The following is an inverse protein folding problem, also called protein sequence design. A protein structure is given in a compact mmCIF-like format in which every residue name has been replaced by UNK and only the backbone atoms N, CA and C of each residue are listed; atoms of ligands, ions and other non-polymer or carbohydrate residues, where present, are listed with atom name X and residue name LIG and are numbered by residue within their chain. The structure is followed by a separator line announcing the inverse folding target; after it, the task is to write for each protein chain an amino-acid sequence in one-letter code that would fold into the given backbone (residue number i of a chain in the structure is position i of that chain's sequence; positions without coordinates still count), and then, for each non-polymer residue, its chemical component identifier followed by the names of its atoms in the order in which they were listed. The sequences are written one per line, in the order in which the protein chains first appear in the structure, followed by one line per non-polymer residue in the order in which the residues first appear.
data_IF_597328022184
#
_entry.id   IF_597328022184
#
_cell.length_a   1.000
_cell.length_b   1.000
_cell.length_c   1.000
_cell.angle_alpha   90.00
_cell.angle_beta   90.00
_cell.angle_gamma   90.00
#
_symmetry.space_group_name_H-M   'P 1'
#
loop_
_entity.id
_entity.type
_entity.pdbx_description
1 polymer ?
#
# COMPACT_ATOMS: atom_id res chain seq x y z
N UNK A 1 -24.78 0.48 27.21
CA UNK A 1 -23.79 -0.44 26.06
C UNK A 1 -23.25 0.08 25.37
N UNK A 2 -21.86 -0.37 25.46
CA UNK A 2 -21.30 0.44 24.82
C UNK A 2 -21.22 0.47 22.90
N UNK A 3 -21.13 1.51 22.48
CA UNK A 3 -21.08 1.97 21.07
C UNK A 3 -20.04 2.02 20.60
N UNK A 4 -19.41 1.86 18.97
CA UNK A 4 -18.60 1.88 18.83
C UNK A 4 -18.04 2.64 17.69
N UNK A 5 -17.23 3.91 17.03
CA UNK A 5 -16.87 4.31 16.05
C UNK A 5 -15.93 4.07 15.47
N UNK A 6 -15.95 3.61 14.39
CA UNK A 6 -14.50 3.81 13.49
C UNK A 6 -14.41 4.88 12.42
N UNK A 7 -13.24 5.44 12.68
CA UNK A 7 -13.24 6.68 11.98
C UNK A 7 -12.27 6.26 10.81
N UNK A 8 -12.45 5.99 8.96
CA UNK A 8 -11.49 5.84 8.50
C UNK A 8 -10.96 7.01 7.60
N UNK A 9 -9.01 6.92 7.31
CA UNK A 9 -8.77 7.63 6.56
C UNK A 9 -9.68 7.83 4.99
N UNK A 10 -9.23 9.65 4.96
CA UNK A 10 -9.64 10.16 3.79
C UNK A 10 -9.05 9.31 2.66
N UNK A 11 -7.91 8.76 2.52
CA UNK A 11 -7.06 8.30 1.54
C UNK A 11 -7.07 7.06 1.08
N UNK A 12 -8.46 6.12 1.90
CA UNK A 12 -8.68 5.06 1.79
C UNK A 12 -9.81 4.89 1.77
N UNK A 13 -10.89 5.15 0.56
CA UNK A 13 -12.63 5.20 0.25
C UNK A 13 -13.29 3.64 0.29
N UNK A 14 -11.69 3.07 -0.45
CA UNK A 14 -12.53 1.35 -0.81
C UNK A 14 -12.35 0.59 1.18
N UNK A 15 -11.68 0.79 2.09
CA UNK A 15 -11.45 0.44 3.48
C UNK A 15 -13.19 1.21 4.13
N UNK A 16 -13.49 2.36 3.67
CA UNK A 16 -14.81 2.64 4.27
C UNK A 16 -16.14 1.92 3.63
N UNK A 17 -16.29 1.84 2.52
CA UNK A 17 -17.07 1.33 1.59
C UNK A 17 -17.31 -0.16 2.58
N UNK A 18 -15.90 -1.03 2.49
CA UNK A 18 -16.27 -2.09 2.86
C UNK A 18 -16.53 -2.54 4.52
N UNK A 19 -16.12 -1.14 5.49
CA UNK A 19 -16.47 -1.49 6.70
C UNK A 19 -17.64 -1.26 6.66
N UNK A 20 -18.16 -0.07 6.23
CA UNK A 20 -19.86 0.08 6.29
C UNK A 20 -20.36 -0.96 5.67
N UNK A 21 -19.90 -1.68 4.70
CA UNK A 21 -20.67 -3.05 4.50
C UNK A 21 -20.91 -3.75 5.00
N UNK A 22 -20.06 -4.21 5.67
CA UNK A 22 -19.97 -4.92 6.76
C UNK A 22 -20.47 -4.89 8.27
N UNK A 23 -20.34 -3.85 8.41
CA UNK A 23 -21.13 -3.13 10.08
C UNK A 23 -22.79 -2.46 9.81
N UNK A 24 -23.16 -2.70 8.25
CA UNK A 24 -24.49 -2.00 8.28
C UNK A 24 -25.80 -2.37 8.89
N UNK A 25 -25.73 -4.09 9.44
CA UNK A 25 -26.79 -4.40 10.77
C UNK A 25 -26.94 -4.36 11.72
N UNK A 26 -25.42 -3.36 12.21
CA UNK A 26 -24.96 -3.69 14.05
C UNK A 26 -25.36 -2.09 14.24
N UNK A 27 -26.76 -1.75 14.59
CA UNK A 27 -26.94 -0.83 15.40
C UNK A 27 -25.31 0.29 16.23
N UNK A 28 -24.60 -1.09 16.87
CA UNK A 28 -24.03 -0.32 17.83
C UNK A 28 -22.56 0.10 17.10
N UNK A 29 -22.71 -0.02 16.01
CA UNK A 29 -21.05 0.51 14.95
C UNK A 29 -21.73 1.35 14.17
N UNK A 30 -20.66 2.36 14.53
CA UNK A 30 -20.81 4.14 13.19
C UNK A 30 -19.90 3.71 12.81
N UNK A 31 -19.79 4.05 11.10
CA UNK A 31 -18.35 3.65 10.36
C UNK A 31 -18.80 5.41 9.98
N UNK A 32 -17.31 6.30 9.83
CA UNK A 32 -17.63 7.66 9.50
C UNK A 32 -16.27 7.73 8.67
N UNK A 33 -15.57 8.83 8.09
CA UNK A 33 -15.01 9.20 7.07
C UNK A 33 -14.18 10.50 7.93
N UNK A 34 -12.89 10.35 8.57
CA UNK A 34 -12.17 11.53 8.71
C UNK A 34 -12.16 12.81 7.53
N UNK A 35 -12.97 13.89 8.39
CA UNK A 35 -13.12 15.05 7.44
C UNK A 35 -12.04 15.94 7.85
N UNK A 36 -11.23 15.93 9.36
CA UNK A 36 -10.22 16.94 9.70
C UNK A 36 -9.64 17.67 8.38
N UNK A 37 -9.66 18.35 7.88
CA UNK A 37 -8.90 19.18 7.15
C UNK A 37 -9.80 19.35 5.75
N UNK A 38 -11.10 18.86 5.59
CA UNK A 38 -11.97 19.61 4.78
C UNK A 38 -12.66 20.99 4.72
N UNK A 39 -11.77 21.92 4.90
CA UNK A 39 -12.41 23.02 5.11
C UNK A 39 -11.88 23.66 3.86
N UNK A 40 -12.10 23.64 2.50
CA UNK A 40 -11.52 24.67 1.10
C UNK A 40 -12.85 25.55 1.53
N UNK A 41 -12.41 26.90 2.24
CA UNK A 41 -12.38 28.42 2.55
C UNK A 41 -13.90 28.61 2.39
N UNK A 42 -14.62 29.75 3.27
CA UNK A 42 -15.32 30.65 3.51
C UNK A 42 -16.33 30.99 4.73
N UNK A 43 -15.66 31.39 5.86
CA UNK A 43 -16.01 32.67 6.66
C UNK A 43 -15.14 33.32 7.52
N UNK A 44 -14.88 34.49 7.08
CA UNK A 44 -13.48 34.98 8.20
C UNK A 44 -14.57 35.30 9.58
N UNK A 45 -14.27 35.22 10.90
CA UNK A 45 -14.17 35.69 11.97
C UNK A 45 -15.16 34.65 12.93
N UNK A 46 -13.96 33.52 13.47
CA UNK A 46 -14.09 33.11 14.96
C UNK A 46 -12.45 32.64 15.40
N UNK A 47 -12.44 32.75 16.20
CA UNK A 47 -11.19 32.69 17.16
C UNK A 47 -11.17 30.59 17.25
N UNK A 48 -9.91 30.46 16.51
CA UNK A 48 -9.75 28.85 16.64
C UNK A 48 -10.16 28.71 18.29
N UNK A 49 -10.94 27.47 18.24
CA UNK A 49 -11.55 27.10 19.75
C UNK A 49 -10.44 26.40 20.23
N UNK A 50 -9.91 26.33 21.62
CA UNK A 50 -8.78 26.21 22.45
C UNK A 50 -8.37 24.77 22.27
N UNK A 51 -7.47 24.29 21.95
CA UNK A 51 -7.00 22.93 21.92
C UNK A 51 -6.78 22.25 23.10
N UNK A 52 -8.21 21.58 23.60
CA UNK A 52 -8.17 20.81 24.77
C UNK A 52 -7.42 19.33 24.20
N UNK A 53 -6.09 19.10 24.37
CA UNK A 53 -5.58 17.97 24.97
C UNK A 53 -5.37 17.00 23.28
N UNK A 54 -5.05 17.09 22.26
CA UNK A 54 -5.23 16.52 21.15
C UNK A 54 -4.50 15.19 21.51
N UNK A 55 -5.04 14.26 21.69
CA UNK A 55 -4.45 13.09 21.48
C UNK A 55 -4.00 12.87 19.94
N UNK A 56 -2.88 12.59 19.75
CA UNK A 56 -2.36 12.20 18.31
C UNK A 56 -2.98 11.30 17.56
N UNK A 57 -4.39 11.31 16.71
CA UNK A 57 -4.74 10.44 15.85
C UNK A 57 -4.07 9.46 15.29
N UNK A 58 -3.90 8.44 14.93
CA UNK A 58 -3.76 7.58 14.32
C UNK A 58 -3.60 7.58 12.52
N UNK A 59 -4.31 8.25 12.38
CA UNK A 59 -4.40 8.35 11.11
C UNK A 59 -3.69 9.44 10.65
N UNK A 60 -3.23 10.26 11.22
CA UNK A 60 -1.95 11.39 11.09
C UNK A 60 -0.94 10.96 10.98
N UNK A 61 -0.44 9.43 11.32
CA UNK A 61 0.65 8.54 11.40
C UNK A 61 0.31 6.92 10.21
N UNK A 62 -0.50 8.08 9.47
CA UNK A 62 -0.90 6.90 8.47
C UNK A 62 -2.06 5.60 8.29
N UNK A 63 -2.16 5.24 9.40
CA UNK A 63 -3.44 4.55 9.88
C UNK A 63 -4.33 4.40 9.15
N UNK A 64 -5.26 2.87 8.33
CA UNK A 64 -6.12 3.27 7.04
C UNK A 64 -7.99 3.55 8.10
N UNK A 65 -7.88 3.11 9.46
CA UNK A 65 -8.76 3.90 9.91
C UNK A 65 -8.10 3.55 11.74
N UNK A 66 -9.29 4.21 12.63
CA UNK A 66 -9.41 4.56 14.23
C UNK A 66 -10.38 3.75 14.81
N UNK A 67 -10.30 2.80 15.68
CA UNK A 67 -11.95 2.74 16.33
C UNK A 67 -11.65 3.53 17.75
N UNK A 68 -13.41 3.81 18.18
CA UNK A 68 -13.06 4.71 19.19
C UNK A 68 -14.54 4.32 20.04
N UNK A 69 -14.26 3.66 21.24
CA UNK A 69 -15.35 3.14 22.13
C UNK A 69 -15.93 4.00 22.53
N UNK A 70 -17.21 4.44 22.55
CA UNK A 70 -17.96 5.34 22.57
C UNK A 70 -18.93 4.81 24.07
N UNK A 71 -17.87 5.23 25.31
CA UNK A 71 -19.21 4.99 26.94
C UNK A 71 -20.41 5.57 26.62
N UNK A 72 -21.38 4.97 26.99
CA UNK A 72 -22.79 5.70 27.25
C UNK A 72 -22.42 6.25 28.93
N UNK A 73 -22.57 7.54 28.83
CA UNK A 73 -22.56 8.71 30.05
C UNK A 73 -24.25 8.10 30.09
N UNK A 74 -24.28 7.29 30.71
CA UNK A 74 -25.10 7.46 32.24
C UNK A 74 -24.86 8.76 33.06
N UNK A 75 -26.14 9.72 32.52
CA UNK A 75 -25.90 10.67 33.31
C UNK A 75 -26.28 10.76 34.65
N UNK A 76 -25.28 10.53 35.20
CA UNK A 76 -25.36 10.71 36.94
C UNK A 76 -25.91 12.19 37.10
N UNK A 77 -26.52 12.37 37.63
CA UNK A 77 -27.14 13.27 37.95
C UNK A 77 -25.91 13.88 39.29
N UNK A 78 -25.27 14.88 38.95
CA UNK A 78 -24.47 15.52 39.78
C UNK A 78 -25.30 15.99 40.72
N UNK A 79 -25.37 16.02 42.14
CA UNK A 79 -25.85 16.46 43.32
C UNK A 79 -25.47 17.69 43.42
N UNK A 80 -25.53 19.06 43.16
CA UNK A 80 -25.07 20.31 43.09
C UNK A 80 -25.02 20.18 44.74
N UNK A 81 -24.18 20.23 45.33
CA UNK A 81 -24.23 20.70 47.10
C UNK A 81 -23.92 21.98 46.50
N UNK A 82 -25.34 22.75 46.62
CA UNK A 82 -25.60 24.10 46.85
C UNK A 82 -24.67 24.11 48.45
N UNK A 83 -23.29 25.39 48.37
CA UNK A 83 -23.20 25.78 49.69
C UNK A 83 -23.73 27.02 50.62
N UNK A 84 -24.82 26.38 51.19
CA UNK A 84 -25.71 27.02 52.05
C UNK A 84 -24.59 27.59 53.24
N UNK A 85 -23.95 28.71 53.59
CA UNK A 85 -23.03 29.15 54.92
C UNK A 85 -24.40 29.06 56.25
N UNK A 86 -23.72 28.54 57.37
CA UNK A 86 -23.57 29.03 58.20
C UNK A 86 -23.52 28.02 59.62
N UNK A 87 -22.65 27.61 60.33
CA UNK A 87 -22.21 27.27 61.51
C UNK A 87 -20.43 27.56 61.60
N UNK A 88 -20.80 27.74 63.08
CA UNK A 88 -19.16 28.30 63.54
C UNK A 88 -19.06 26.54 63.73
N UNK A 89 -18.09 25.91 63.14
CA UNK A 89 -17.24 24.61 63.86
C UNK A 89 -16.56 25.18 65.06
N UNK A 90 -17.00 24.58 66.44
CA UNK A 90 -15.34 24.37 67.55
C UNK A 90 -14.70 23.83 67.06
N UNK A 91 -13.48 23.88 67.05
CA UNK A 91 -12.55 23.54 66.81
C UNK A 91 -12.05 22.40 67.76
N UNK A 92 -12.75 21.01 67.70
CA UNK A 92 -12.09 19.89 68.74
C UNK A 92 -10.33 19.69 67.52
N UNK A 93 -9.71 19.67 68.51
CA UNK A 93 -8.39 18.83 67.98
C UNK A 93 -8.37 17.64 67.20
N UNK A 94 -8.45 17.19 65.76
CA UNK A 94 -8.44 16.27 65.18
C UNK A 94 -7.00 15.91 65.22
N UNK A 95 -6.71 15.47 66.40
CA UNK A 95 -5.59 14.45 66.59
C UNK A 95 -6.15 13.54 65.57
N UNK A 96 -5.76 13.53 64.24
CA UNK A 96 -5.73 12.48 63.26
C UNK A 96 -4.56 11.93 63.17
N UNK A 97 -4.85 10.28 63.69
CA UNK A 97 -3.99 9.09 63.88
C UNK A 97 -3.14 9.04 63.25
N UNK A 98 -1.57 9.64 63.74
CA UNK A 98 -0.47 10.13 63.62
C UNK A 98 -0.36 8.53 62.41
N UNK A 99 -0.52 7.23 63.01
CA UNK A 99 -0.36 5.86 62.87
C UNK A 99 -0.69 5.58 61.42
N UNK A 100 -2.39 6.22 61.19
CA UNK A 100 -2.56 5.62 60.32
C UNK A 100 -2.27 6.40 59.15
N UNK A 101 -1.66 7.86 58.37
CA UNK A 101 -1.13 8.35 58.07
C UNK A 101 0.20 7.52 57.64
N UNK A 102 1.07 7.41 58.42
CA UNK A 102 2.70 6.68 58.59
C UNK A 102 2.31 5.33 57.67
N UNK A 103 0.63 4.40 57.69
CA UNK A 103 1.26 3.03 57.05
C UNK A 103 0.68 3.56 56.03
N UNK A 104 0.33 4.28 55.17
CA UNK A 104 -0.57 4.80 53.88
C UNK A 104 1.02 5.05 53.44
N UNK A 105 1.93 6.25 54.04
CA UNK A 105 3.32 6.70 53.56
C UNK A 105 4.27 5.29 53.47
N UNK A 106 3.72 4.56 54.04
CA UNK A 106 4.81 3.26 53.66
C UNK A 106 4.33 2.18 52.60
N UNK A 107 2.84 2.36 52.37
CA UNK A 107 2.45 1.35 51.39
C UNK A 107 2.30 2.41 50.41
N UNK A 108 2.56 3.62 50.01
CA UNK A 108 3.51 4.32 49.05
C UNK A 108 4.38 4.30 48.42
N UNK A 109 5.69 4.53 49.44
CA UNK A 109 6.84 4.38 49.46
C UNK A 109 7.35 2.87 48.97
N UNK A 110 6.48 1.33 49.37
CA UNK A 110 6.72 0.10 48.88
C UNK A 110 6.49 0.36 47.22
N UNK A 111 5.15 0.77 46.84
CA UNK A 111 4.58 1.09 45.46
C UNK A 111 5.64 1.32 44.81
N UNK A 112 5.83 2.46 45.08
CA UNK A 112 6.75 3.35 44.08
C UNK A 112 8.41 2.74 44.48
N UNK A 113 8.65 2.31 44.98
CA UNK A 113 9.98 1.03 44.83
C UNK A 113 9.67 -0.04 43.78
N UNK A 114 8.50 -0.81 44.28
CA UNK A 114 7.92 -1.90 43.32
C UNK A 114 8.04 -1.23 41.68
N UNK A 115 7.04 0.04 41.36
CA UNK A 115 7.27 0.19 40.23
C UNK A 115 8.69 0.78 39.32
N UNK A 116 9.69 1.53 40.35
CA UNK A 116 10.72 1.62 39.73
C UNK A 116 11.67 0.59 39.52
N UNK A 117 11.80 -0.52 40.36
CA UNK A 117 12.46 -2.01 40.17
C UNK A 117 11.51 -2.60 38.81
N UNK A 118 9.95 -2.24 38.43
CA UNK A 118 9.30 -2.85 37.20
C UNK A 118 10.26 -2.16 36.29
N UNK A 119 10.03 -0.32 36.28
CA UNK A 119 10.37 0.15 35.25
C UNK A 119 12.17 0.13 34.80
N UNK A 120 13.06 -0.26 36.25
CA UNK A 120 14.14 -0.30 35.44
C UNK A 120 14.53 -1.61 34.88
N UNK A 121 14.11 -2.52 34.62
CA UNK A 121 14.05 -3.72 33.50
C UNK A 121 12.67 -3.55 32.08
N UNK A 122 11.90 -2.70 32.30
CA UNK A 122 11.01 -2.85 31.06
C UNK A 122 11.44 -1.70 30.10
N UNK A 123 12.26 -0.89 30.30
CA UNK A 123 12.94 0.37 30.08
C UNK A 123 13.99 -0.20 28.86
N UNK A 124 14.92 -0.92 29.71
CA UNK A 124 16.27 -1.16 28.77
C UNK A 124 15.60 -2.53 27.77
N UNK A 125 14.62 -3.53 28.14
CA UNK A 125 13.86 -4.32 27.20
C UNK A 125 13.72 -3.76 26.37
N UNK A 126 12.43 -2.85 26.07
CA UNK A 126 12.16 -2.18 25.12
C UNK A 126 13.33 -1.38 24.50
N UNK A 127 14.66 -1.02 25.49
CA UNK A 127 15.58 -0.29 24.41
C UNK A 127 16.68 -1.27 23.21
N UNK A 128 16.70 -2.19 24.12
CA UNK A 128 17.36 -3.40 23.32
C UNK A 128 16.36 -4.04 22.12
N UNK A 129 15.07 -4.50 22.43
CA UNK A 129 14.40 -4.78 21.11
C UNK A 129 14.39 -4.01 19.88
N UNK A 130 13.96 -2.59 20.59
CA UNK A 130 14.40 -1.42 19.49
C UNK A 130 15.53 -1.65 18.82
N UNK A 131 16.38 -1.28 19.21
CA UNK A 131 18.15 -1.33 18.59
C UNK A 131 18.22 -2.77 17.95
N UNK A 132 17.47 -4.23 18.26
CA UNK A 132 17.31 -5.40 17.14
C UNK A 132 16.43 -5.23 16.55
N UNK A 133 14.85 -4.51 16.09
CA UNK A 133 14.61 -4.04 14.97
C UNK A 133 14.94 -3.52 14.28
N UNK A 134 16.05 -2.21 14.44
CA UNK A 134 16.35 -1.04 13.60
C UNK A 134 17.25 -1.84 12.62
N UNK A 135 18.29 -3.03 13.69
CA UNK A 135 19.42 -3.43 12.79
C UNK A 135 18.56 -4.80 11.69
N UNK A 136 17.66 -5.13 12.33
CA UNK A 136 16.84 -6.36 11.48
C UNK A 136 16.40 -5.16 10.39
N UNK A 137 15.80 -3.75 10.08
CA UNK A 137 14.79 -3.37 9.75
C UNK A 137 16.45 -2.76 8.32
N UNK A 138 17.53 -2.63 8.84
CA UNK A 138 18.90 -2.11 8.03
C UNK A 138 19.50 -3.43 7.10
N UNK A 139 19.37 -4.61 7.88
CA UNK A 139 19.24 -5.67 7.08
C UNK A 139 18.34 -5.73 6.10
N UNK A 140 17.21 -5.51 6.02
CA UNK A 140 16.25 -5.88 5.13
C UNK A 140 16.06 -4.62 4.01
N UNK A 141 16.37 -3.62 4.45
CA UNK A 141 16.93 -2.42 3.55
C UNK A 141 17.92 -2.67 2.42
N UNK A 142 18.93 -3.13 3.50
CA UNK A 142 20.01 -3.56 2.82
C UNK A 142 19.60 -4.56 0.98
N UNK A 143 19.34 -5.47 1.86
CA UNK A 143 18.60 -6.40 0.71
C UNK A 143 17.71 -5.98 -0.23
N UNK A 144 16.93 -5.47 -0.19
CA UNK A 144 15.80 -4.68 -0.78
C UNK A 144 16.89 -3.80 -2.08
N UNK A 145 17.52 -3.04 -1.23
CA UNK A 145 18.46 -2.46 -2.53
C UNK A 145 19.50 -3.46 -3.07
N UNK A 146 20.20 -4.23 -3.18
CA UNK A 146 20.98 -5.48 -3.74
C UNK A 146 19.62 -5.84 -4.84
N UNK A 147 18.35 -6.45 -4.36
CA UNK A 147 17.16 -6.95 -5.49
C UNK A 147 16.96 -6.18 -6.46
N UNK A 148 16.74 -4.91 -5.77
CA UNK A 148 16.64 -3.62 -6.88
C UNK A 148 17.63 -3.17 -7.58
N UNK A 149 18.72 -3.63 -7.42
CA UNK A 149 19.86 -3.71 -8.32
C UNK A 149 20.17 -4.93 -9.39
N UNK A 150 19.54 -6.17 -8.90
CA UNK A 150 19.52 -7.46 -9.46
C UNK A 150 18.71 -7.29 -10.46
N UNK A 151 17.62 -6.50 -10.18
CA UNK A 151 16.30 -6.46 -10.75
C UNK A 151 16.59 -5.57 -11.94
N UNK A 152 17.28 -4.66 -12.25
CA UNK A 152 17.76 -3.31 -12.59
C UNK A 152 18.49 -4.06 -13.73
N UNK A 153 19.84 -5.14 -13.27
CA UNK A 153 20.45 -5.55 -14.44
C UNK A 153 19.45 -6.90 -15.12
N UNK A 154 18.81 -7.57 -14.71
CA UNK A 154 18.25 -8.22 -15.50
C UNK A 154 16.92 -7.72 -16.50
N UNK A 155 16.49 -6.74 -15.92
CA UNK A 155 15.77 -5.58 -17.45
C UNK A 155 16.69 -5.21 -18.35
N UNK A 156 18.12 -4.98 -17.87
CA UNK A 156 18.75 -4.82 -19.20
C UNK A 156 19.29 -5.31 -19.87
N UNK A 157 19.87 -6.77 -19.12
CA UNK A 157 19.95 -8.01 -20.35
C UNK A 157 18.71 -8.40 -21.09
N UNK A 158 17.71 -8.46 -20.25
CA UNK A 158 16.42 -8.37 -21.14
C UNK A 158 16.30 -7.94 -22.08
N UNK A 159 16.17 -6.25 -21.99
CA UNK A 159 15.84 -5.72 -23.37
C UNK A 159 17.22 -5.50 -24.31
N UNK A 160 18.47 -6.09 -24.08
CA UNK A 160 19.76 -5.97 -24.74
C UNK A 160 19.26 -7.85 -25.92
N UNK A 161 18.87 -8.45 -25.01
CA UNK A 161 18.52 -9.59 -25.82
C UNK A 161 17.22 -9.73 -26.76
N UNK A 162 16.55 -8.63 -26.20
CA UNK A 162 14.91 -7.88 -27.00
C UNK A 162 15.29 -7.66 -28.32
N UNK A 163 16.07 -7.14 -28.19
CA UNK A 163 16.62 -5.78 -29.27
C UNK A 163 17.37 -6.93 -30.09
N UNK A 164 18.19 -7.82 -29.51
CA UNK A 164 18.66 -9.08 -31.03
C UNK A 164 18.26 -9.80 -31.42
N UNK A 165 16.65 -10.44 -30.66
CA UNK A 165 15.82 -10.90 -31.27
C UNK A 165 15.43 -10.07 -32.36
N UNK A 166 14.74 -8.88 -31.74
CA UNK A 166 14.19 -8.04 -33.45
C UNK A 166 15.15 -7.74 -34.35
N UNK A 167 16.40 -7.90 -34.06
CA UNK A 167 17.45 -7.75 -35.82
C UNK A 167 17.95 -8.50 -36.32
N UNK A 168 17.74 -9.89 -35.60
CA UNK A 168 17.78 -11.19 -36.02
C UNK A 168 16.14 -11.42 -37.51
N UNK A 169 15.07 -10.88 -36.55
CA UNK A 169 13.21 -11.32 -36.97
C UNK A 169 14.27 -10.18 -38.11
N UNK A 170 14.61 -8.66 -38.07
CA UNK A 170 14.52 -8.04 -39.18
C UNK A 170 15.78 -8.66 -40.47
N UNK A 171 16.77 -9.60 -40.55
CA UNK A 171 17.51 -9.55 -41.15
C UNK A 171 17.05 -10.82 -41.52
N UNK A 172 16.24 -11.87 -40.74
CA UNK A 172 15.47 -13.04 -41.58
C UNK A 172 14.39 -12.40 -42.78
N UNK A 173 13.88 -11.27 -42.58
CA UNK A 173 12.80 -10.62 -43.27
C UNK A 173 13.46 -10.33 -44.54
N UNK A 174 14.62 -9.67 -44.30
CA UNK A 174 15.46 -8.84 -45.29
C UNK A 174 16.07 -10.18 -46.49
N UNK A 175 15.99 -11.05 -45.94
CA UNK A 175 16.74 -12.30 -46.60
C UNK A 175 15.79 -13.41 -47.30
N UNK A 176 14.11 -13.51 -46.87
CA UNK A 176 13.07 -13.70 -47.51
C UNK A 176 12.84 -12.33 -48.50
N UNK A 177 12.83 -11.52 -48.39
CA UNK A 177 12.69 -10.37 -49.47
C UNK A 177 13.92 -10.78 -50.48
N UNK A 178 14.80 -11.25 -50.57
CA UNK A 178 16.38 -11.38 -51.62
C UNK A 178 16.37 -12.75 -52.48
N UNK A 179 15.08 -13.38 -51.54
CA UNK A 179 15.18 -14.48 -51.97
C UNK A 179 13.66 -14.80 -52.60
N UNK A 180 12.26 -13.96 -52.43
CA UNK A 180 11.19 -13.44 -53.12
C UNK A 180 11.84 -12.84 -54.43
N UNK A 181 12.57 -11.62 -54.47
CA UNK A 181 13.02 -11.38 -55.69
C UNK A 181 14.44 -12.25 -57.07
N UNK A 182 14.72 -13.20 -56.48
CA UNK A 182 15.43 -14.05 -56.94
C UNK A 182 14.09 -15.13 -58.00
N UNK A 183 13.27 -15.28 -56.67
CA UNK A 183 12.39 -16.48 -57.67
C UNK A 183 11.43 -15.73 -57.88
N UNK A 184 11.35 -14.67 -58.60
CA UNK A 184 10.62 -13.75 -59.03
C UNK A 184 11.06 -13.42 -61.09
N UNK A 185 12.86 -12.94 -60.69
CA UNK A 185 13.68 -13.10 -61.76
C UNK A 185 13.46 -14.61 -62.45
N UNK A 186 13.86 -15.76 -61.92
CA UNK A 186 13.69 -16.63 -62.73
C UNK A 186 12.41 -16.89 -62.97
N UNK A 187 11.29 -16.83 -62.72
CA UNK A 187 9.93 -16.52 -63.03
C UNK A 187 9.73 -15.76 -64.58
N UNK A 188 10.16 -14.85 -64.48
CA UNK A 188 10.50 -13.51 -65.69
C UNK A 188 11.20 -14.24 -66.69
N UNK A 189 12.53 -14.85 -66.40
CA UNK A 189 13.28 -15.73 -67.77
C UNK A 189 12.85 -17.03 -67.74
N UNK A 190 11.80 -17.66 -67.28
CA UNK A 190 11.27 -18.55 -67.57
C UNK A 190 10.40 -18.31 -69.08
N UNK A 191 9.45 -17.60 -69.19
CA UNK A 191 8.75 -16.92 -70.62
C UNK A 191 10.01 -16.80 -71.51
N UNK A 192 10.79 -16.03 -71.73
CA UNK A 192 11.35 -16.42 -72.92
C UNK A 192 12.17 -17.27 -73.24
N UNK A 193 12.53 -18.41 -72.39
CA UNK A 193 12.55 -19.85 -72.42
C UNK A 193 11.74 -20.58 -73.33
N UNK A 194 11.06 -20.73 -72.44
CA UNK A 194 9.59 -21.35 -73.52
C UNK A 194 8.92 -21.16 -74.62
N UNK A 195 9.42 -19.80 -74.68
CA UNK A 195 8.59 -19.50 -76.27
C UNK A 195 10.40 -19.56 -77.30
N UNK A 196 11.14 -19.63 -77.06
CA UNK A 196 12.51 -20.07 -77.50
C UNK A 196 12.27 -21.96 -78.00
N UNK A 197 11.99 -22.75 -76.76
CA UNK A 197 11.55 -23.77 -77.21
C UNK A 197 10.72 -24.25 -77.96
N UNK A 198 9.44 -23.30 -77.81
CA UNK A 198 8.44 -23.27 -78.89
C UNK A 198 8.82 -23.19 -80.01
N UNK A 199 9.70 -22.30 -80.43
CA UNK A 199 10.04 -21.58 -81.98
C UNK A 199 11.32 -22.81 -82.10
N UNK A 200 11.94 -23.22 -81.62
CA UNK A 200 12.97 -24.85 -82.10
C UNK A 200 12.31 -25.94 -82.45
N UNK A 201 11.05 -26.71 -81.62
CA UNK A 201 10.00 -27.13 -82.10
C UNK A 201 9.33 -27.11 -83.00
N UNK A 202 9.05 -25.91 -83.50
CA UNK A 202 8.24 -25.36 -84.76
C UNK A 202 9.33 -25.91 -85.69
N UNK A 203 10.43 -25.56 -86.02
CA UNK A 203 11.39 -25.10 -87.04
C UNK A 203 11.86 -26.49 -87.27
N UNK A 204 11.61 -27.66 -86.67
CA UNK A 204 12.43 -29.24 -86.86
C UNK A 204 10.82 -29.54 -88.18
N UNK A 205 11.52 -29.61 -89.12
CA UNK A 205 10.10 -30.14 -90.09
C UNK A 205 10.25 -31.57 -90.32
N UNK A 206 9.20 -32.10 -90.43
CA UNK A 206 7.92 -33.21 -90.80
C UNK A 206 8.56 -33.15 -92.13
N UNK A 207 9.82 -33.94 -92.40
CA UNK A 207 10.20 -34.76 -93.24
C UNK A 207 10.47 -36.34 -92.79
N UNK A 208 9.02 -36.78 -93.06
CA UNK A 208 9.01 -37.92 -94.11
C UNK A 208 7.59 -38.22 -94.43
N UNK A 209 6.99 -37.56 -95.19
CA UNK A 209 5.78 -38.29 -95.78
C UNK A 209 5.63 -39.54 -96.53
N UNK A 210 5.14 -40.23 -96.68
CA UNK A 210 4.12 -40.82 -97.64
C UNK A 210 5.25 -41.71 -98.92
N UNK A 211 5.61 -42.60 -99.61
CA UNK A 211 4.93 -43.01 -99.97
C UNK A 211 3.95 -44.47 -99.97
N UNK A 212 2.70 -45.14 -100.31
CA UNK A 212 1.99 -44.64 -101.43
C UNK A 212 2.70 -45.57 -102.56
N UNK A 213 1.62 -46.24 -103.24
CA UNK A 213 1.50 -47.27 -104.19
C UNK A 213 2.61 -48.52 -104.59
N UNK A 214 2.60 -49.51 -104.89
CA UNK A 214 1.21 -50.48 -105.40
C UNK A 214 1.69 -51.82 -104.91
#
# INVERSE_FOLDING_TARGET
MTRYLIVVARTEPAVYEHLRSRHLSDPKVRVMLDRRGAVEFETADAPPPVDRRRRRSSLMTGASHELVALAHEVAAETPSPNPQPSAPYEEAPRQMSQIETVDDSQRTTRWLAESQYQLSHVIPSLVEERDRLRRALESRDQECERLGGELGELRRTHGALQGELDALRGERTAVAEAFGGVVDMLGQLHRPLADIARRLQTTQPAAVGSSQQD
#
